data_IF_895647810638
#
_entry.id   IF_895647810638
#
_cell.length_a   1.000
_cell.length_b   1.000
_cell.length_c   1.000
_cell.angle_alpha   90.00
_cell.angle_beta   90.00
_cell.angle_gamma   90.00
#
_symmetry.space_group_name_H-M   'P 1'
#
loop_
_entity.id
_entity.type
_entity.pdbx_description
1 polymer ?
#
# COMPACT_ATOMS: atom_id res chain seq x y z
N UNK A 1 -59.60 39.37 37.91
CA UNK A 1 -58.34 39.10 36.22
C UNK A 1 -57.24 38.67 37.23
N UNK A 2 -57.56 37.62 36.38
CA UNK A 2 -56.21 36.47 36.51
C UNK A 2 -54.34 36.46 37.08
N UNK A 3 -53.87 35.58 37.56
CA UNK A 3 -54.39 33.89 37.71
C UNK A 3 -52.84 33.55 38.14
N UNK A 4 -53.36 32.51 39.19
CA UNK A 4 -52.28 31.28 39.32
C UNK A 4 -51.01 31.07 39.04
N UNK A 5 -49.79 30.36 39.39
CA UNK A 5 -49.93 28.96 40.65
C UNK A 5 -48.33 29.26 40.93
N UNK A 6 -48.11 28.64 42.32
CA UNK A 6 -48.17 27.08 42.76
C UNK A 6 -47.32 26.60 42.26
N UNK A 7 -45.90 25.89 42.37
CA UNK A 7 -45.68 24.48 43.93
C UNK A 7 -44.66 25.17 43.74
N UNK A 8 -44.61 24.10 45.54
CA UNK A 8 -42.94 23.84 46.45
C UNK A 8 -42.70 22.22 46.28
N UNK A 9 -41.25 21.85 46.15
CA UNK A 9 -40.69 20.47 46.51
C UNK A 9 -39.28 20.71 46.69
N UNK A 10 -38.59 19.52 47.64
CA UNK A 10 -39.12 19.15 49.06
C UNK A 10 -37.31 18.63 48.89
N UNK A 11 -37.10 17.88 50.11
CA UNK A 11 -36.02 17.64 51.10
C UNK A 11 -35.08 16.52 50.24
N UNK A 12 -34.05 16.82 50.64
CA UNK A 12 -32.75 15.45 50.66
C UNK A 12 -32.82 14.15 51.59
N UNK A 13 -32.77 13.34 50.58
CA UNK A 13 -32.51 11.64 51.24
C UNK A 13 -30.87 11.61 50.88
N UNK A 14 -30.37 10.73 51.92
CA UNK A 14 -29.28 10.08 52.50
C UNK A 14 -29.01 8.61 52.66
N UNK A 15 -29.06 7.86 51.57
CA UNK A 15 -28.72 5.99 52.05
C UNK A 15 -27.45 5.43 51.59
N UNK A 16 -26.81 4.71 51.79
CA UNK A 16 -25.44 4.44 52.31
C UNK A 16 -25.22 2.89 51.10
N UNK A 17 -23.87 3.22 51.25
CA UNK A 17 -23.32 1.48 49.96
C UNK A 17 -23.55 0.40 50.83
N UNK A 18 -23.70 -0.29 50.36
CA UNK A 18 -23.35 -2.06 50.45
C UNK A 18 -21.83 -2.25 49.30
N UNK A 19 -21.04 -3.18 49.93
CA UNK A 19 -19.80 -3.39 49.59
C UNK A 19 -19.79 -4.80 49.66
N UNK A 20 -20.50 -5.61 48.24
CA UNK A 20 -20.19 -6.92 48.19
C UNK A 20 -18.50 -7.53 46.98
N UNK A 21 -17.73 -7.79 48.68
CA UNK A 21 -16.83 -8.18 47.78
C UNK A 21 -16.62 -9.61 48.00
N UNK A 22 -16.58 -10.09 46.46
CA UNK A 22 -16.67 -11.92 46.16
C UNK A 22 -15.84 -11.76 45.50
N UNK A 23 -14.51 -12.00 45.48
CA UNK A 23 -13.49 -11.75 44.09
C UNK A 23 -12.97 -13.77 44.47
N UNK A 24 -13.39 -14.58 43.29
CA UNK A 24 -13.51 -15.81 43.17
C UNK A 24 -11.65 -15.88 42.63
N UNK A 25 -10.51 -17.06 43.28
CA UNK A 25 -9.74 -16.82 42.32
C UNK A 25 -9.62 -16.97 40.90
N UNK A 26 -8.62 -16.25 40.00
CA UNK A 26 -8.46 -16.74 38.51
C UNK A 26 -7.39 -17.53 38.54
N UNK A 27 -7.44 -18.41 37.99
CA UNK A 27 -6.72 -19.32 37.50
C UNK A 27 -5.60 -18.74 36.15
N UNK A 28 -5.07 -18.43 36.69
CA UNK A 28 -3.64 -17.75 35.32
C UNK A 28 -3.43 -18.85 34.33
N UNK A 29 -4.72 -18.56 33.26
CA UNK A 29 -3.96 -18.87 32.21
C UNK A 29 -2.87 -18.07 31.28
N UNK A 30 -1.62 -18.43 31.38
CA UNK A 30 -0.57 -17.84 30.59
C UNK A 30 -1.22 -17.20 28.65
N UNK A 31 -1.14 -15.50 28.34
CA UNK A 31 -1.95 -14.92 27.53
C UNK A 31 -1.29 -15.60 25.92
N UNK A 32 -2.15 -16.51 25.42
CA UNK A 32 -1.54 -16.95 24.34
C UNK A 32 -1.03 -15.70 23.09
N UNK A 33 0.17 -16.09 22.86
CA UNK A 33 1.25 -14.77 22.29
C UNK A 33 0.33 -14.67 20.82
N UNK A 34 -0.52 -13.64 20.50
CA UNK A 34 -0.71 -13.38 19.63
C UNK A 34 0.05 -12.52 18.74
N UNK A 35 0.45 -12.89 17.17
CA UNK A 35 1.50 -12.44 16.15
C UNK A 35 1.17 -11.20 16.05
N UNK A 36 1.91 -10.21 15.76
CA UNK A 36 1.98 -8.74 15.77
C UNK A 36 1.51 -8.70 14.16
N UNK A 37 0.24 -7.73 14.20
CA UNK A 37 -0.27 -7.66 13.00
C UNK A 37 0.85 -6.92 11.76
N UNK A 38 1.87 -6.21 12.15
CA UNK A 38 2.73 -5.68 11.05
C UNK A 38 3.47 -7.20 10.78
N UNK A 39 3.86 -8.42 10.82
CA UNK A 39 4.38 -9.18 10.94
C UNK A 39 3.79 -9.69 9.32
N UNK A 40 2.20 -10.15 10.25
CA UNK A 40 1.35 -10.63 8.67
C UNK A 40 1.74 -9.91 7.81
N UNK A 41 1.56 -8.31 7.88
CA UNK A 41 1.42 -7.41 6.54
C UNK A 41 2.93 -7.80 5.89
N UNK A 42 4.27 -7.70 6.61
CA UNK A 42 5.29 -7.77 6.02
C UNK A 42 5.89 -9.20 5.15
N UNK A 43 5.01 -10.44 5.49
CA UNK A 43 4.85 -11.55 5.09
C UNK A 43 3.84 -11.26 3.79
N UNK A 44 3.20 -10.38 3.78
CA UNK A 44 2.14 -10.30 2.18
C UNK A 44 2.62 -9.62 1.54
N UNK A 45 3.65 -8.53 2.19
CA UNK A 45 4.58 -7.40 1.01
C UNK A 45 5.24 -8.37 0.40
N UNK A 46 5.91 -9.11 0.52
CA UNK A 46 7.04 -9.94 -0.16
C UNK A 46 6.58 -10.20 -1.55
N UNK A 47 5.72 -11.69 -1.48
CA UNK A 47 4.84 -11.98 -2.48
C UNK A 47 4.46 -10.84 -3.40
N UNK A 48 3.58 -10.08 -3.03
CA UNK A 48 3.09 -9.04 -3.80
C UNK A 48 4.22 -8.30 -4.28
N UNK A 49 5.14 -7.55 -3.46
CA UNK A 49 6.36 -6.85 -4.23
C UNK A 49 6.72 -7.68 -5.29
N UNK A 50 7.09 -8.38 -5.31
CA UNK A 50 8.00 -9.32 -6.35
C UNK A 50 6.52 -9.53 -7.31
N UNK A 51 5.56 -9.52 -7.28
CA UNK A 51 4.59 -10.12 -8.72
C UNK A 51 4.19 -8.43 -9.10
N UNK A 52 4.27 -7.88 -8.12
CA UNK A 52 4.21 -6.04 -8.64
C UNK A 52 5.48 -5.59 -9.76
N UNK A 53 6.71 -5.98 -9.32
CA UNK A 53 8.06 -5.85 -9.77
C UNK A 53 7.80 -6.74 -11.14
N UNK A 54 7.36 -7.85 -11.40
CA UNK A 54 7.78 -8.86 -12.67
C UNK A 54 6.59 -8.23 -13.74
N UNK A 55 5.51 -7.88 -12.59
CA UNK A 55 4.93 -7.25 -13.99
C UNK A 55 4.61 -5.58 -14.69
N UNK A 56 5.51 -4.62 -13.66
CA UNK A 56 5.92 -4.04 -14.44
C UNK A 56 7.61 -4.25 -15.13
N UNK A 57 8.37 -4.91 -14.87
CA UNK A 57 9.15 -5.85 -15.80
C UNK A 57 9.06 -6.35 -17.54
N UNK A 58 7.35 -7.31 -16.94
CA UNK A 58 6.92 -7.73 -18.24
C UNK A 58 6.47 -6.88 -18.98
N UNK A 59 5.16 -5.97 -18.65
CA UNK A 59 4.49 -4.96 -19.33
C UNK A 59 5.56 -3.94 -19.54
N UNK A 60 6.36 -2.99 -19.11
CA UNK A 60 7.38 -2.37 -20.36
C UNK A 60 8.44 -3.42 -21.06
N UNK A 61 8.85 -4.36 -21.01
CA UNK A 61 9.29 -5.27 -22.34
C UNK A 61 7.92 -5.46 -23.24
N UNK A 62 7.40 -6.16 -23.02
CA UNK A 62 5.75 -6.12 -23.93
C UNK A 62 5.80 -4.94 -24.80
N UNK A 63 5.97 -3.80 -23.90
CA UNK A 63 5.45 -2.18 -24.71
C UNK A 63 6.66 -2.00 -25.15
N UNK A 64 8.15 -2.34 -25.40
CA UNK A 64 9.28 -2.48 -26.01
C UNK A 64 9.58 -2.80 -27.52
N UNK A 65 9.19 -2.14 -28.41
CA UNK A 65 8.86 -2.13 -29.69
C UNK A 65 8.82 -1.11 -30.78
N UNK A 66 9.51 -0.86 -32.05
CA UNK A 66 9.66 0.07 -32.85
C UNK A 66 8.15 0.87 -32.95
N UNK A 67 8.39 1.78 -32.68
CA UNK A 67 7.24 3.09 -32.93
C UNK A 67 6.46 2.92 -31.91
N UNK A 68 6.44 2.06 -30.43
CA UNK A 68 5.33 2.05 -30.14
C UNK A 68 4.59 3.65 -29.62
N UNK A 69 2.97 3.13 -29.46
CA UNK A 69 2.22 4.15 -29.44
C UNK A 69 3.09 5.08 -28.14
N UNK A 70 3.29 4.65 -27.09
CA UNK A 70 3.54 5.69 -25.91
C UNK A 70 4.58 5.36 -25.40
N UNK A 71 6.21 5.94 -25.76
CA UNK A 71 7.14 5.63 -25.13
C UNK A 71 7.19 6.93 -24.16
N UNK A 72 7.72 6.70 -23.02
CA UNK A 72 8.72 5.37 -22.34
C UNK A 72 7.59 4.36 -22.20
N UNK A 73 7.70 2.94 -22.33
CA UNK A 73 6.85 2.03 -22.25
C UNK A 73 6.51 2.14 -20.81
N UNK A 74 7.04 3.02 -19.54
CA UNK A 74 7.19 2.30 -18.72
C UNK A 74 5.57 3.12 -18.15
N UNK A 75 4.74 3.94 -19.28
CA UNK A 75 3.64 4.58 -18.84
C UNK A 75 2.30 3.69 -18.84
N UNK A 76 3.04 2.06 -19.37
CA UNK A 76 1.88 1.49 -19.63
C UNK A 76 1.55 0.52 -18.26
N UNK A 77 2.93 0.19 -17.16
CA UNK A 77 2.81 0.22 -15.98
C UNK A 77 2.38 0.95 -14.89
N UNK A 78 2.54 2.26 -15.24
CA UNK A 78 1.58 3.18 -14.64
C UNK A 78 0.17 2.95 -14.85
N UNK A 79 -0.31 2.83 -16.12
CA UNK A 79 -1.92 2.66 -16.15
C UNK A 79 -2.23 0.99 -15.21
N UNK A 80 -1.74 0.56 -15.75
CA UNK A 80 -2.35 -0.78 -14.91
C UNK A 80 -2.24 -1.08 -13.67
N UNK A 81 -1.02 -0.12 -13.34
CA UNK A 81 -1.11 -0.06 -11.85
C UNK A 81 -2.08 0.85 -10.65
N UNK A 82 -1.96 1.55 -11.59
CA UNK A 82 -3.14 2.82 -10.67
C UNK A 82 -4.76 2.58 -11.26
N UNK A 83 -4.54 1.60 -12.39
CA UNK A 83 -6.20 0.77 -12.59
C UNK A 83 -6.80 0.01 -11.25
N UNK A 84 -5.63 -0.78 -10.91
CA UNK A 84 -5.75 -1.94 -9.96
C UNK A 84 -5.88 -0.92 -8.88
N UNK A 85 -4.90 -0.33 -8.51
CA UNK A 85 -5.21 0.68 -7.29
C UNK A 85 -6.52 0.85 -6.86
N UNK A 86 -7.32 1.61 -7.89
CA UNK A 86 -8.27 1.97 -7.88
C UNK A 86 -9.71 1.58 -7.38
N UNK A 87 -9.60 0.54 -8.37
CA UNK A 87 -10.43 -0.53 -8.17
C UNK A 87 -10.28 -1.16 -6.18
N UNK A 88 -9.42 -1.48 -6.17
CA UNK A 88 -9.07 -1.44 -4.75
C UNK A 88 -9.81 -0.46 -3.39
N UNK A 89 -9.34 0.63 -4.54
CA UNK A 89 -9.97 1.87 -3.00
C UNK A 89 -11.08 2.36 -3.47
N UNK A 90 -12.01 1.93 -4.29
CA UNK A 90 -13.32 1.83 -4.13
C UNK A 90 -14.23 0.64 -3.17
N UNK A 91 -13.38 -0.65 -3.20
CA UNK A 91 -13.57 -1.77 -2.66
C UNK A 91 -13.14 -1.61 -1.11
N UNK A 92 -12.46 -0.62 -0.52
CA UNK A 92 -12.26 -0.58 0.51
C UNK A 92 -12.66 -0.88 1.82
N UNK A 93 -14.18 -0.69 1.50
CA UNK A 93 -15.39 -1.24 2.59
C UNK A 93 -15.39 -2.59 2.59
N UNK A 94 -15.45 -3.26 1.74
CA UNK A 94 -15.51 -5.06 1.12
C UNK A 94 -13.83 -5.61 1.95
N UNK A 95 -12.83 -5.08 1.69
CA UNK A 95 -11.71 -5.12 2.34
C UNK A 95 -11.78 -5.61 4.22
N UNK A 96 -12.47 -4.35 4.66
CA UNK A 96 -12.42 -4.02 5.74
C UNK A 96 -13.34 -4.32 6.58
N UNK A 97 -14.76 -4.64 5.95
CA UNK A 97 -15.53 -6.40 6.04
C UNK A 97 -15.13 -7.47 5.86
N UNK A 98 -13.91 -8.04 5.35
CA UNK A 98 -12.70 -8.95 5.93
C UNK A 98 -13.08 -9.11 7.22
N UNK A 99 -13.19 -9.06 7.80
CA UNK A 99 -12.92 -9.30 9.76
C UNK A 99 -13.15 -11.11 10.10
N UNK A 100 -12.15 -11.63 10.46
CA UNK A 100 -12.08 -12.81 11.12
C UNK A 100 -12.57 -12.33 12.88
N UNK A 101 -13.95 -12.14 12.86
CA UNK A 101 -13.85 -12.53 14.26
C UNK A 101 -13.52 -13.35 15.24
N UNK A 102 -12.85 -13.17 16.20
CA UNK A 102 -11.87 -14.10 16.97
C UNK A 102 -12.96 -14.32 18.12
N UNK A 103 -13.60 -13.41 18.61
CA UNK A 103 -14.94 -13.92 20.01
C UNK A 103 -16.03 -13.53 20.17
N UNK A 104 -16.70 -13.82 21.11
CA UNK A 104 -18.44 -13.60 21.36
C UNK A 104 -18.12 -12.23 22.21
N UNK A 105 -16.69 -11.65 22.81
CA UNK A 105 -16.19 -10.82 23.20
C UNK A 105 -16.68 -9.46 22.64
N UNK A 106 -17.49 -8.70 23.15
CA UNK A 106 -17.58 -6.91 22.40
C UNK A 106 -16.44 -6.37 22.16
N UNK A 107 -14.92 -6.45 22.72
CA UNK A 107 -13.53 -5.39 22.97
C UNK A 107 -13.12 -6.64 22.22
N UNK A 108 -12.98 -7.66 21.22
CA UNK A 108 -11.56 -8.65 21.20
C UNK A 108 -10.95 -8.68 19.85
N UNK A 109 -9.65 -7.89 19.37
CA UNK A 109 -8.98 -7.90 18.24
C UNK A 109 -9.45 -8.59 16.95
N UNK A 110 -10.04 -8.48 16.26
CA UNK A 110 -10.11 -9.67 14.86
C UNK A 110 -9.02 -9.53 14.26
N UNK A 111 -8.26 -10.93 13.58
CA UNK A 111 -7.08 -10.70 13.19
C UNK A 111 -7.48 -9.68 11.52
N UNK A 112 -6.49 -8.86 11.55
CA UNK A 112 -7.16 -7.90 10.12
C UNK A 112 -6.61 -7.73 8.77
N UNK A 113 -7.14 -9.24 8.35
CA UNK A 113 -6.61 -10.19 7.31
C UNK A 113 -7.24 -8.93 6.03
N UNK A 114 -8.27 -8.59 5.86
CA UNK A 114 -8.92 -7.62 4.57
C UNK A 114 -7.89 -6.56 4.99
N UNK A 115 -7.40 -6.32 5.93
CA UNK A 115 -6.25 -4.44 6.05
C UNK A 115 -5.11 -5.32 5.46
N UNK A 116 -4.90 -6.02 5.64
CA UNK A 116 -3.69 -6.49 5.29
C UNK A 116 -3.29 -7.28 3.46
N UNK A 117 -4.33 -7.34 3.33
CA UNK A 117 -4.46 -8.03 2.16
C UNK A 117 -4.89 -6.85 1.21
N UNK A 118 -5.85 -5.98 1.75
CA UNK A 118 -5.40 -4.27 1.00
C UNK A 118 -4.56 -3.93 0.39
N UNK A 119 -3.78 -3.88 2.17
CA UNK A 119 -2.02 -3.36 1.75
C UNK A 119 -1.11 -3.96 1.33
N UNK A 120 -1.59 -5.28 0.73
CA UNK A 120 -0.75 -5.85 0.07
C UNK A 120 -0.72 -5.95 -1.21
N UNK A 121 -2.05 -5.64 -2.07
CA UNK A 121 -2.83 -5.22 -2.70
C UNK A 121 -2.50 -3.75 -3.15
N UNK A 122 -2.12 -2.73 -2.43
CA UNK A 122 -2.34 -1.48 -2.61
C UNK A 122 -0.95 -1.31 -2.88
N UNK A 123 -0.24 -1.30 -1.36
CA UNK A 123 1.43 -1.22 -1.49
C UNK A 123 2.32 -2.14 -0.99
N UNK A 124 2.06 -3.34 -1.70
CA UNK A 124 2.86 -4.34 -2.11
C UNK A 124 2.44 -4.40 -3.45
N UNK A 125 1.87 -4.76 -4.46
CA UNK A 125 1.68 -4.72 -5.74
C UNK A 125 1.68 -3.72 -6.69
N UNK A 126 0.58 -2.91 -6.14
CA UNK A 126 0.62 -1.88 -7.49
C UNK A 126 1.31 -0.98 -7.05
N UNK A 127 1.81 -0.85 -5.83
CA UNK A 127 3.33 0.24 -5.09
C UNK A 127 4.10 -0.18 -6.37
N UNK A 128 4.50 -1.55 -6.08
CA UNK A 128 5.83 -2.54 -6.99
C UNK A 128 5.75 -1.99 -8.36
N UNK A 129 3.89 -1.96 -8.90
CA UNK A 129 3.91 -2.37 -10.48
C UNK A 129 4.57 -0.84 -10.81
N UNK A 130 3.76 0.33 -10.66
CA UNK A 130 3.98 1.77 -10.54
C UNK A 130 5.42 2.20 -10.09
N UNK A 131 6.26 3.16 -10.45
CA UNK A 131 7.48 3.41 -10.03
C UNK A 131 7.59 5.29 -10.13
N UNK A 132 7.78 5.67 -9.41
CA UNK A 132 8.33 7.38 -9.47
C UNK A 132 8.90 8.04 -9.93
N UNK A 133 10.30 6.84 -9.33
CA UNK A 133 11.80 7.70 -9.20
C UNK A 133 12.03 7.15 -10.95
N UNK A 134 11.73 6.17 -11.55
CA UNK A 134 11.98 5.86 -13.38
C UNK A 134 11.27 7.17 -13.70
N UNK A 135 9.94 7.05 -13.69
CA UNK A 135 9.09 8.13 -14.20
C UNK A 135 10.13 9.36 -14.29
N UNK A 136 10.66 10.07 -13.30
CA UNK A 136 11.08 11.06 -13.22
C UNK A 136 12.40 11.11 -14.07
N UNK A 137 13.24 10.11 -13.40
CA UNK A 137 14.27 9.85 -14.75
C UNK A 137 14.02 10.07 -16.39
N UNK A 138 13.25 9.27 -16.94
CA UNK A 138 12.59 9.23 -17.85
C UNK A 138 12.52 10.77 -18.48
N UNK A 139 11.41 11.40 -17.61
CA UNK A 139 11.66 12.75 -18.01
C UNK A 139 12.76 13.96 -17.90
N UNK A 140 13.64 13.52 -17.18
CA UNK A 140 14.74 14.19 -16.82
C UNK A 140 15.53 13.64 -18.19
N UNK A 141 15.98 13.09 -18.36
CA UNK A 141 16.78 12.57 -19.41
C UNK A 141 15.87 12.72 -21.12
N UNK A 142 14.94 13.37 -21.16
CA UNK A 142 14.07 14.14 -22.36
C UNK A 142 14.44 15.26 -22.59
N UNK A 143 14.28 15.91 -21.26
CA UNK A 143 14.60 17.45 -21.18
C UNK A 143 16.43 17.78 -21.52
N UNK A 144 17.54 16.49 -20.56
CA UNK A 144 18.66 16.66 -20.87
C UNK A 144 19.07 16.29 -22.48
N UNK A 145 18.12 15.86 -23.24
CA UNK A 145 18.51 15.50 -24.39
C UNK A 145 19.64 14.30 -24.42
N UNK A 146 19.60 13.24 -23.58
CA UNK A 146 20.37 11.85 -23.07
C UNK A 146 20.00 10.99 -24.25
N UNK A 147 18.45 10.62 -25.15
CA UNK A 147 18.10 10.44 -25.56
C UNK A 147 18.77 10.03 -27.19
N UNK A 148 19.72 11.26 -27.43
CA UNK A 148 20.61 10.85 -28.59
C UNK A 148 19.34 11.47 -30.16
N UNK A 149 18.46 11.78 -29.81
CA UNK A 149 17.23 12.12 -30.72
C UNK A 149 18.07 13.98 -31.23
N UNK A 150 18.19 13.96 -32.48
CA UNK A 150 18.75 15.88 -33.16
C UNK A 150 17.11 16.62 -32.39
N UNK A 151 17.36 17.50 -31.73
CA UNK A 151 16.27 18.11 -31.04
C UNK A 151 17.04 19.33 -30.55
N UNK A 152 16.31 20.75 -30.87
CA UNK A 152 16.72 22.17 -30.33
C UNK A 152 16.21 22.07 -28.87
N UNK A 153 17.26 22.61 -27.68
CA UNK A 153 16.85 22.89 -26.41
C UNK A 153 15.44 23.35 -25.98
N UNK A 154 14.48 23.50 -27.08
CA UNK A 154 12.94 23.96 -26.34
C UNK A 154 12.15 22.55 -26.70
N UNK A 155 12.69 22.05 -27.93
CA UNK A 155 12.26 20.80 -28.14
C UNK A 155 11.92 19.69 -27.08
N UNK A 156 13.24 19.14 -26.59
CA UNK A 156 13.89 18.55 -25.60
C UNK A 156 12.81 18.95 -24.25
N UNK A 157 12.82 20.49 -23.70
CA UNK A 157 11.93 20.83 -22.66
C UNK A 157 10.33 20.24 -22.95
N UNK A 158 9.92 20.75 -24.48
CA UNK A 158 8.81 20.28 -24.39
C UNK A 158 8.27 18.80 -24.47
N UNK A 159 9.31 17.97 -24.80
CA UNK A 159 9.44 16.01 -24.93
C UNK A 159 9.26 16.17 -23.80
N UNK A 160 10.04 16.34 -22.80
CA UNK A 160 9.60 15.74 -21.12
C UNK A 160 8.35 16.55 -20.55
N UNK A 161 8.08 17.92 -20.35
CA UNK A 161 6.88 18.34 -20.23
C UNK A 161 5.67 17.03 -20.65
N UNK A 162 5.62 17.34 -21.67
CA UNK A 162 4.61 16.41 -22.31
C UNK A 162 4.59 15.24 -22.20
N UNK A 163 5.84 14.45 -22.01
CA UNK A 163 5.82 13.18 -20.85
C UNK A 163 5.04 13.05 -19.55
N UNK A 164 5.48 14.10 -18.70
CA UNK A 164 5.12 13.87 -17.54
C UNK A 164 3.39 14.77 -17.34
N UNK A 165 2.96 15.50 -18.59
CA UNK A 165 1.51 15.20 -18.59
C UNK A 165 1.04 13.95 -19.05
N UNK A 166 1.74 13.68 -19.93
CA UNK A 166 0.62 11.88 -20.55
C UNK A 166 0.62 11.10 -19.39
N UNK A 167 1.87 10.84 -18.83
CA UNK A 167 2.27 10.19 -17.20
C UNK A 167 1.29 10.64 -16.29
N UNK A 168 0.98 11.51 -15.97
CA UNK A 168 -0.02 11.99 -14.68
C UNK A 168 -1.21 11.87 -15.35
N UNK A 169 -2.06 12.01 -16.37
CA UNK A 169 -3.41 12.36 -16.95
C UNK A 169 -3.56 10.92 -17.21
N UNK A 170 -2.99 9.89 -17.81
CA UNK A 170 -3.14 8.70 -18.31
C UNK A 170 -3.27 7.74 -16.63
N UNK A 171 -2.12 8.18 -15.57
CA UNK A 171 -2.09 7.66 -14.37
C UNK A 171 -3.72 8.00 -13.49
N UNK A 172 -3.88 9.01 -13.49
CA UNK A 172 -5.28 9.73 -12.87
C UNK A 172 -6.40 8.84 -13.37
N UNK A 173 -6.54 8.92 -14.77
CA UNK A 173 -7.45 8.42 -15.57
C UNK A 173 -7.68 6.94 -15.35
N UNK A 174 -6.71 6.69 -15.29
CA UNK A 174 -6.66 4.91 -15.18
C UNK A 174 -7.19 4.05 -13.94
N UNK A 175 -6.68 5.16 -12.38
CA UNK A 175 -7.75 5.50 -11.42
C UNK A 175 -9.16 5.38 -10.89
N UNK A 176 -9.39 6.25 -12.01
CA UNK A 176 -10.63 6.78 -12.10
C UNK A 176 -11.72 5.56 -13.23
N UNK A 177 -11.02 5.13 -13.88
CA UNK A 177 -11.59 3.87 -14.38
C UNK A 177 -11.46 2.73 -13.54
N UNK A 178 -10.56 2.68 -12.63
CA UNK A 178 -10.53 1.57 -11.88
C UNK A 178 -11.39 1.22 -10.91
N UNK A 179 -11.77 2.56 -10.54
CA UNK A 179 -12.54 2.62 -9.02
C UNK A 179 -14.11 2.75 -9.93
N UNK A 180 -14.34 3.03 -11.22
CA UNK A 180 -15.91 2.85 -12.00
C UNK A 180 -16.13 1.77 -11.86
N UNK A 181 -15.47 0.78 -13.18
CA UNK A 181 -14.76 -0.75 -12.94
C UNK A 181 -15.46 -1.26 -11.82
N UNK A 182 -14.82 -1.39 -10.66
CA UNK A 182 -15.13 -1.96 -9.41
C UNK A 182 -16.38 -1.53 -9.03
N UNK A 183 -17.28 -0.05 -9.15
CA UNK A 183 -18.54 0.18 -8.72
C UNK A 183 -19.35 -0.76 -9.51
N UNK A 184 -18.87 -0.83 -11.01
CA UNK A 184 -20.37 -1.25 -11.77
C UNK A 184 -20.08 -3.21 -11.54
N UNK A 185 -18.72 -3.82 -11.63
CA UNK A 185 -18.52 -5.18 -11.72
C UNK A 185 -19.03 -5.74 -10.08
N UNK A 186 -19.68 -4.94 -9.50
CA UNK A 186 -20.45 -5.30 -8.09
C UNK A 186 -20.83 -7.31 -8.30
N UNK A 187 -21.39 -8.15 -8.86
CA UNK A 187 -21.80 -9.19 -8.46
C UNK A 187 -20.67 -10.32 -9.51
N UNK A 188 -19.53 -9.76 -10.18
CA UNK A 188 -18.59 -10.87 -10.66
C UNK A 188 -17.15 -11.13 -9.98
N UNK A 189 -16.61 -10.44 -9.78
CA UNK A 189 -15.21 -10.32 -9.27
C UNK A 189 -15.09 -10.97 -7.64
N UNK A 190 -16.08 -10.21 -7.24
CA UNK A 190 -15.70 -10.41 -5.36
C UNK A 190 -16.55 -11.61 -5.04
N UNK A 191 -17.56 -11.91 -5.79
CA UNK A 191 -18.28 -12.98 -5.72
C UNK A 191 -17.79 -14.31 -5.55
N UNK A 192 -16.47 -14.53 -6.70
CA UNK A 192 -15.73 -15.07 -7.09
C UNK A 192 -14.56 -15.35 -6.08
N UNK A 193 -13.83 -14.05 -5.33
CA UNK A 193 -13.16 -13.83 -4.53
C UNK A 193 -13.82 -14.48 -2.89
N UNK A 194 -14.57 -14.54 -2.75
CA UNK A 194 -15.85 -14.94 -1.58
C UNK A 194 -16.22 -16.96 -1.76
N UNK A 195 -16.32 -16.70 -3.23
CA UNK A 195 -16.22 -18.30 -2.90
C UNK A 195 -14.78 -19.07 -3.11
N UNK A 196 -14.02 -18.48 -3.31
CA UNK A 196 -12.40 -18.78 -2.75
C UNK A 196 -12.50 -19.15 -1.43
N UNK A 197 -13.19 -18.00 -0.66
CA UNK A 197 -12.22 -18.16 0.89
C UNK A 197 -13.35 -19.50 1.61
N UNK A 198 -12.88 -20.26 2.56
CA UNK A 198 -13.47 -21.08 3.03
C UNK A 198 -14.85 -20.47 3.73
N UNK A 199 -16.27 -21.77 3.84
CA UNK A 199 -17.19 -20.83 4.34
C UNK A 199 -17.63 -20.91 5.34
N UNK A 200 -16.48 -21.18 6.18
CA UNK A 200 -16.23 -20.20 7.91
C UNK A 200 -15.96 -19.13 8.03
N UNK A 201 -15.62 -18.06 6.86
CA UNK A 201 -14.94 -16.81 6.55
C UNK A 201 -16.37 -16.25 6.34
N UNK A 202 -16.90 -16.70 5.27
CA UNK A 202 -18.31 -15.90 4.91
C UNK A 202 -19.22 -15.60 5.98
N UNK A 203 -19.20 -14.20 5.53
CA UNK A 203 -20.71 -13.42 6.45
C UNK A 203 -21.39 -14.03 5.55
N UNK A 204 -22.54 -14.72 5.87
CA UNK A 204 -24.46 -15.08 5.48
C UNK A 204 -24.68 -13.94 6.13
N UNK A 205 -25.04 -13.06 4.85
CA UNK A 205 -26.26 -11.95 5.55
C UNK A 205 -27.15 -12.88 6.27
N UNK A 206 -27.49 -12.66 7.58
CA UNK A 206 -28.50 -12.77 8.12
C UNK A 206 -29.64 -12.12 7.63
N UNK A 207 -30.59 -13.24 6.95
CA UNK A 207 -31.72 -13.21 6.42
C UNK A 207 -32.63 -12.47 7.95
N UNK A 208 -33.10 -11.75 8.17
CA UNK A 208 -34.37 -11.27 9.24
C UNK A 208 -34.91 -12.39 9.71
N UNK A 209 -35.08 -13.69 9.53
CA UNK A 209 -35.88 -15.04 9.25
C UNK A 209 -35.02 -15.64 10.43
N UNK A 210 -33.89 -15.41 10.75
CA UNK A 210 -33.38 -16.42 11.88
C UNK A 210 -34.00 -16.45 13.09
N UNK A 211 -33.26 -14.75 13.60
CA UNK A 211 -33.94 -14.18 14.55
C UNK A 211 -35.25 -13.97 15.04
N UNK A 212 -36.50 -14.46 14.10
CA UNK A 212 -37.59 -15.20 14.52
C UNK A 212 -38.15 -16.39 14.87
N UNK A 213 -37.26 -17.17 14.01
CA UNK A 213 -37.23 -18.60 14.48
C UNK A 213 -36.46 -18.54 15.61
N UNK A 214 -35.42 -17.93 16.01
CA UNK A 214 -35.11 -18.48 17.90
C UNK A 214 -35.75 -17.81 18.51
N UNK A 215 -36.35 -16.91 18.31
CA UNK A 215 -37.62 -16.11 19.58
C UNK A 215 -38.61 -16.79 19.35
N UNK A 216 -39.64 -17.81 18.42
CA UNK A 216 -40.48 -18.98 18.62
C UNK A 216 -40.34 -19.88 19.26
N UNK A 217 -38.71 -20.36 19.25
CA UNK A 217 -38.56 -21.64 20.09
C UNK A 217 -38.18 -20.91 21.78
N UNK A 218 -37.60 -20.04 22.11
CA UNK A 218 -37.57 -20.31 23.13
C UNK A 218 -38.85 -19.34 23.97
N UNK A 219 -39.95 -19.28 23.39
CA UNK A 219 -40.94 -19.20 24.32
C UNK A 219 -41.97 -20.96 24.50
N UNK A 220 -41.52 -21.72 24.11
CA UNK A 220 -41.90 -23.05 24.04
C UNK A 220 -41.47 -24.15 25.30
N UNK A 221 -40.62 -23.75 26.03
CA UNK A 221 -39.62 -24.65 26.76
C UNK A 221 -39.52 -23.95 28.49
N UNK A 222 -40.27 -23.18 28.38
CA UNK A 222 -40.90 -23.16 29.85
C UNK A 222 -42.19 -24.18 30.91
N UNK A 223 -41.83 -25.75 30.51
CA UNK A 223 -42.26 -26.41 31.38
C UNK A 223 -41.62 -27.40 31.41
N UNK A 224 -41.43 -28.53 32.14
CA UNK A 224 -40.94 -29.86 32.46
C UNK A 224 -39.39 -30.27 33.26
N UNK A 225 -39.19 -30.33 34.24
CA UNK A 225 -38.47 -31.30 35.32
C UNK A 225 -36.71 -31.52 34.71
N UNK A 226 -36.18 -31.75 36.16
CA UNK A 226 -34.61 -32.30 35.61
C UNK A 226 -34.19 -33.62 35.68
N UNK A 227 -33.64 -33.66 34.48
CA UNK A 227 -32.90 -34.86 34.15
C UNK A 227 -31.40 -35.06 33.71
N UNK A 228 -31.28 -35.60 33.89
CA UNK A 228 -29.43 -36.16 34.13
C UNK A 228 -28.26 -36.08 32.57
N UNK A 229 -27.24 -35.37 32.41
CA UNK A 229 -26.05 -35.19 32.01
C UNK A 229 -26.32 -34.80 30.83
N UNK A 230 -25.88 -33.30 30.65
CA UNK A 230 -25.41 -32.75 29.72
C UNK A 230 -23.57 -32.01 29.35
N UNK A 231 -23.40 -32.79 28.82
CA UNK A 231 -21.71 -32.31 28.53
C UNK A 231 -21.47 -30.96 28.69
N UNK A 232 -20.91 -30.30 29.30
CA UNK A 232 -20.55 -29.14 29.36
C UNK A 232 -20.65 -28.03 28.56
N UNK A 233 -21.32 -27.10 28.01
CA UNK A 233 -21.33 -26.41 26.95
C UNK A 233 -20.29 -25.42 26.83
N UNK A 234 -19.42 -25.70 28.02
CA UNK A 234 -18.61 -24.02 28.04
C UNK A 234 -16.91 -25.19 27.70
N UNK A 235 -17.19 -26.38 27.29
CA UNK A 235 -15.87 -27.55 26.82
C UNK A 235 -15.80 -27.35 25.55
N UNK A 236 -17.56 -27.69 24.63
CA UNK A 236 -17.73 -27.82 23.13
C UNK A 236 -17.38 -26.37 22.76
N UNK A 237 -17.53 -25.07 23.36
CA UNK A 237 -17.16 -23.75 23.05
C UNK A 237 -16.03 -23.53 23.02
N UNK A 238 -14.79 -23.87 24.31
CA UNK A 238 -13.62 -23.70 24.63
C UNK A 238 -13.00 -24.62 23.11
N UNK A 239 -13.40 -25.92 22.85
CA UNK A 239 -12.62 -26.68 22.23
C UNK A 239 -12.67 -25.71 20.56
N UNK A 240 -14.04 -25.90 20.26
CA UNK A 240 -14.38 -24.74 18.71
C UNK A 240 -13.30 -23.32 18.83
N UNK A 241 -13.32 -22.57 19.60
CA UNK A 241 -12.63 -21.61 19.51
C UNK A 241 -10.83 -21.62 19.72
N UNK A 242 -10.61 -22.63 20.60
CA UNK A 242 -8.88 -23.40 20.43
C UNK A 242 -8.84 -24.04 18.67
N UNK A 243 -9.72 -24.58 18.72
CA UNK A 243 -9.23 -25.18 17.03
C UNK A 243 -9.23 -23.77 15.98
N UNK A 244 -9.89 -22.58 16.34
CA UNK A 244 -10.38 -21.39 15.17
C UNK A 244 -9.31 -20.51 15.34
N UNK A 245 -8.45 -20.85 16.95
CA UNK A 245 -7.23 -19.91 16.82
C UNK A 245 -5.67 -20.68 16.13
N UNK A 246 -6.05 -21.96 16.18
CA UNK A 246 -4.98 -22.55 15.65
C UNK A 246 -4.83 -23.06 14.41
N UNK A 247 -5.83 -22.40 13.40
CA UNK A 247 -5.71 -22.19 11.88
C UNK A 247 -5.66 -20.89 11.33
N UNK A 248 -5.50 -20.14 11.97
CA UNK A 248 -5.30 -18.66 12.08
C UNK A 248 -3.49 -18.51 12.43
N UNK A 249 -2.90 -19.34 13.27
CA UNK A 249 -1.63 -19.57 13.46
C UNK A 249 -1.14 -19.90 12.54
N UNK A 250 -1.70 -21.37 12.02
CA UNK A 250 -1.27 -21.91 11.13
C UNK A 250 -1.03 -20.91 9.32
N UNK A 251 -2.17 -20.30 9.32
CA UNK A 251 -2.11 -19.28 8.22
C UNK A 251 -1.02 -18.17 8.07
N UNK A 252 -0.62 -17.80 9.55
CA UNK A 252 0.10 -16.93 9.61
C UNK A 252 1.19 -17.45 9.19
N UNK A 253 1.74 -18.60 9.97
CA UNK A 253 3.12 -18.97 9.87
C UNK A 253 3.59 -19.62 8.58
N UNK A 254 1.72 -20.15 7.74
CA UNK A 254 2.94 -20.47 6.26
C UNK A 254 2.44 -19.27 5.43
N UNK A 255 1.87 -18.10 5.78
CA UNK A 255 2.90 -16.93 5.15
C UNK A 255 4.04 -16.56 5.17
N UNK A 256 4.35 -16.45 6.62
CA UNK A 256 5.83 -15.94 6.61
C UNK A 256 6.76 -17.09 6.43
N UNK A 257 6.48 -18.20 6.21
CA UNK A 257 7.42 -19.23 5.93
C UNK A 257 7.11 -19.35 3.83
N UNK A 258 6.35 -19.40 3.59
CA UNK A 258 6.27 -18.97 2.21
C UNK A 258 6.91 -18.07 1.69
N UNK A 259 7.22 -16.77 2.69
CA UNK A 259 7.71 -15.44 1.97
C UNK A 259 9.29 -15.73 2.10
N UNK A 260 9.73 -16.19 3.43
CA UNK A 260 10.67 -16.97 3.45
C UNK A 260 11.33 -16.83 2.46
N UNK A 261 11.19 -18.62 2.20
CA UNK A 261 10.91 -19.10 1.31
C UNK A 261 11.03 -18.85 -0.33
N UNK A 262 9.97 -17.65 -0.60
CA UNK A 262 10.42 -16.70 -1.65
C UNK A 262 11.89 -16.29 -1.53
N UNK A 263 12.04 -15.11 -0.66
CA UNK A 263 13.00 -14.65 -0.64
C UNK A 263 14.51 -15.42 -0.41
N UNK A 264 14.16 -16.59 0.22
CA UNK A 264 15.31 -17.72 -0.14
C UNK A 264 16.12 -17.85 -1.64
N UNK A 265 14.73 -18.37 -2.36
CA UNK A 265 14.37 -19.01 -3.56
C UNK A 265 15.37 -17.91 -4.82
N UNK A 266 15.04 -16.49 -4.54
CA UNK A 266 15.18 -15.60 -5.41
C UNK A 266 16.20 -15.19 -5.24
N UNK A 267 17.14 -15.40 -4.23
CA UNK A 267 18.91 -14.92 -3.18
C UNK A 267 19.46 -16.05 -4.30
N UNK A 268 18.52 -17.01 -3.82
CA UNK A 268 19.78 -18.57 -4.37
C UNK A 268 19.81 -18.34 -6.08
N UNK A 269 18.57 -17.70 -6.56
CA UNK A 269 18.59 -18.21 -8.21
C UNK A 269 19.55 -16.59 -8.77
N UNK A 270 19.48 -15.37 -8.18
CA UNK A 270 19.99 -14.61 -8.19
C UNK A 270 21.95 -15.25 -8.15
N UNK A 271 22.01 -15.46 -7.36
CA UNK A 271 23.55 -15.97 -6.66
C UNK A 271 24.37 -17.33 -7.86
N UNK A 272 23.21 -18.25 -8.23
CA UNK A 272 23.49 -19.32 -9.20
C UNK A 272 23.05 -19.67 -10.91
N UNK A 273 22.08 -18.73 -10.62
CA UNK A 273 21.38 -19.00 -12.18
C UNK A 273 21.52 -17.56 -13.07
N UNK A 274 22.67 -17.77 -13.62
CA UNK A 274 23.20 -16.52 -14.53
C UNK A 274 21.87 -16.34 -15.52
N UNK A 275 21.12 -17.17 -16.17
CA UNK A 275 20.16 -16.65 -17.21
C UNK A 275 18.77 -15.61 -16.77
N UNK A 276 18.75 -15.75 -15.28
CA UNK A 276 17.45 -15.20 -14.68
C UNK A 276 17.82 -14.21 -13.82
N UNK A 277 19.74 -13.74 -13.47
CA UNK A 277 19.79 -13.08 -12.67
C UNK A 277 19.32 -11.98 -12.69
N UNK A 278 19.32 -11.04 -13.93
CA UNK A 278 18.64 -9.55 -13.29
C UNK A 278 17.75 -10.08 -12.65
N UNK A 279 16.36 -10.57 -13.53
CA UNK A 279 15.44 -10.82 -13.00
C UNK A 279 15.22 -11.09 -11.32
N UNK A 280 16.12 -12.36 -11.17
CA UNK A 280 15.83 -12.40 -9.10
C UNK A 280 16.50 -11.95 -8.90
N UNK A 281 17.65 -10.58 -9.02
CA UNK A 281 18.05 -9.69 -8.09
C UNK A 281 17.31 -8.71 -8.06
N UNK A 282 16.29 -8.01 -8.86
CA UNK A 282 15.31 -7.37 -8.75
C UNK A 282 14.28 -7.77 -8.10
N UNK A 283 13.93 -8.69 -8.05
CA UNK A 283 12.82 -9.30 -7.14
C UNK A 283 13.20 -9.59 -5.70
N UNK A 284 14.90 -9.94 -5.73
CA UNK A 284 15.34 -10.42 -4.14
C UNK A 284 15.23 -9.05 -3.10
N UNK A 285 15.24 -7.65 -3.79
CA UNK A 285 15.22 -6.83 -3.22
C UNK A 285 14.10 -5.87 -3.31
N UNK A 286 13.33 -6.50 -4.39
CA UNK A 286 11.57 -5.61 -4.13
C UNK A 286 11.06 -5.39 -3.07
N UNK A 287 10.94 -6.31 -1.84
CA UNK A 287 10.74 -6.44 -0.89
C UNK A 287 11.01 -5.33 0.28
N UNK A 288 12.18 -5.00 0.58
CA UNK A 288 12.78 -4.21 1.37
C UNK A 288 11.88 -2.79 0.85
N UNK A 289 11.98 -2.51 -0.60
CA UNK A 289 11.67 -1.25 -0.75
C UNK A 289 10.30 -1.02 -0.23
N UNK A 290 9.18 -1.99 -0.75
CA UNK A 290 7.42 -1.73 -0.71
C UNK A 290 7.54 -2.05 0.82
N UNK A 291 8.75 -2.53 1.41
CA UNK A 291 8.25 -2.60 3.54
C UNK A 291 8.44 -1.19 3.68
N UNK A 292 9.89 -0.83 3.28
CA UNK A 292 10.31 0.89 3.86
C UNK A 292 9.21 1.61 3.13
N UNK A 293 8.27 1.60 2.05
CA UNK A 293 7.14 2.60 1.63
C UNK A 293 5.66 2.42 2.72
N UNK A 294 6.18 1.26 3.16
CA UNK A 294 4.94 0.78 3.50
C UNK A 294 4.70 1.42 4.69
N UNK A 295 5.90 1.19 5.77
CA UNK A 295 6.32 1.93 6.77
C UNK A 295 6.45 3.48 6.68
N UNK A 296 6.82 4.27 5.48
CA UNK A 296 6.77 5.80 5.96
C UNK A 296 5.39 5.83 5.09
N UNK A 297 4.22 5.40 4.81
CA UNK A 297 3.18 5.89 4.71
C UNK A 297 2.54 5.87 5.84
N UNK A 298 2.88 5.58 6.98
CA UNK A 298 2.30 5.54 8.60
C UNK A 298 2.41 7.27 8.79
N UNK A 299 3.35 7.93 8.06
CA UNK A 299 3.19 9.03 8.64
C UNK A 299 2.62 10.09 7.37
N UNK A 300 1.66 9.05 6.07
CA UNK A 300 0.78 10.12 5.76
C UNK A 300 -0.64 10.47 6.59
N UNK A 301 -0.58 12.03 6.57
CA UNK A 301 -1.84 12.55 7.63
C UNK A 301 -1.47 13.05 8.77
N UNK A 302 -0.17 13.29 9.21
CA UNK A 302 0.29 13.28 10.40
C UNK A 302 0.62 15.18 9.93
N UNK A 303 -0.33 15.90 10.66
CA UNK A 303 -0.08 17.12 10.43
C UNK A 303 1.31 17.72 10.67
N UNK A 304 2.11 17.69 10.48
CA UNK A 304 3.32 18.39 10.64
C UNK A 304 3.39 19.96 11.19
N UNK A 305 3.50 20.61 12.43
CA UNK A 305 3.21 22.33 12.69
C UNK A 305 4.54 22.60 11.65
N UNK A 306 4.54 22.86 10.46
CA UNK A 306 6.59 22.70 10.43
C UNK A 306 6.13 23.36 9.02
N UNK A 307 5.66 24.04 8.06
CA UNK A 307 6.38 24.89 6.86
C UNK A 307 5.64 26.42 7.23
N UNK A 308 6.15 27.55 7.37
CA UNK A 308 5.89 29.04 7.58
C UNK A 308 5.41 29.50 6.36
N UNK A 309 5.65 29.01 5.39
CA UNK A 309 4.90 29.62 3.51
C UNK A 309 3.36 29.35 3.71
N UNK A 310 2.62 28.68 4.72
CA UNK A 310 0.90 29.08 4.01
C UNK A 310 0.69 29.56 5.14
N UNK A 311 1.13 30.74 5.54
CA UNK A 311 0.63 31.44 6.60
C UNK A 311 -1.35 31.92 5.94
N UNK A 312 -2.04 30.70 6.16
CA UNK A 312 -3.31 30.90 6.32
C UNK A 312 -3.51 32.29 6.97
N UNK A 313 -3.80 33.52 6.31
CA UNK A 313 -4.82 34.91 7.31
C UNK A 313 -6.08 34.24 7.67
N UNK A 314 -5.75 34.46 9.00
CA UNK A 314 -6.90 33.58 10.01
C UNK A 314 -8.31 35.10 9.41
N UNK A 315 -9.06 33.88 9.32
CA UNK A 315 -10.90 34.68 9.25
C UNK A 315 -11.20 33.49 10.04
N UNK A 316 -11.84 34.15 10.84
CA UNK A 316 -12.80 33.74 12.03
C UNK A 316 -12.97 32.25 12.16
N UNK A 317 -12.90 32.28 13.75
CA UNK A 317 -13.03 30.80 14.42
C UNK A 317 -14.49 29.74 13.86
N UNK A 318 -13.69 28.35 13.76
CA UNK A 318 -14.62 27.25 13.36
C UNK A 318 -14.26 26.36 12.71
N UNK A 319 -13.25 25.29 13.16
CA UNK A 319 -12.79 24.16 12.50
C UNK A 319 -11.86 24.16 11.44
N UNK A 320 -10.77 24.50 11.60
CA UNK A 320 -9.81 23.90 10.29
C UNK A 320 -9.07 23.30 10.35
N UNK A 321 -9.41 21.63 10.60
CA UNK A 321 -8.48 20.69 10.68
C UNK A 321 -7.21 20.65 9.95
N UNK A 322 -5.83 20.96 10.68
CA UNK A 322 -4.50 21.11 9.88
C UNK A 322 -5.06 19.78 8.26
N UNK A 323 -4.92 20.44 6.74
CA UNK A 323 -4.82 19.44 6.36
C UNK A 323 -3.32 18.66 6.02
N UNK A 324 -4.00 17.34 6.01
CA UNK A 324 -3.16 15.91 6.31
C UNK A 324 -2.53 15.70 5.02
N UNK A 325 -0.85 15.89 4.99
CA UNK A 325 -0.28 16.10 4.12
C UNK A 325 0.07 15.12 4.09
N UNK A 326 0.51 14.45 2.43
CA UNK A 326 1.04 12.44 2.08
C UNK A 326 2.68 13.23 2.59
N UNK A 327 3.39 13.10 3.42
CA UNK A 327 4.51 13.08 3.82
C UNK A 327 5.72 11.90 3.24
N UNK A 328 4.86 10.57 3.99
CA UNK A 328 5.27 9.72 4.15
C UNK A 328 5.58 9.15 2.30
N UNK A 329 4.78 9.30 1.07
CA UNK A 329 4.98 8.80 0.10
C UNK A 329 5.34 9.76 -0.63
N UNK A 330 5.39 11.13 -0.26
CA UNK A 330 6.16 12.04 -0.79
C UNK A 330 7.86 11.58 -0.49
N UNK A 331 8.26 11.01 0.77
CA UNK A 331 9.68 11.28 1.08
C UNK A 331 9.99 9.67 0.20
N UNK A 332 8.80 8.56 0.43
CA UNK A 332 9.48 8.14 -0.47
C UNK A 332 9.90 7.73 -1.63
N UNK A 333 9.15 8.81 -2.83
CA UNK A 333 9.60 8.85 -3.76
C UNK A 333 10.33 9.36 -3.77
N UNK A 334 11.00 10.51 -3.29
CA UNK A 334 12.28 11.60 -2.84
C UNK A 334 13.30 10.53 -2.80
N UNK A 335 13.09 9.59 -1.83
CA UNK A 335 14.00 8.42 -1.41
C UNK A 335 14.39 7.61 -3.00
N UNK A 336 13.67 6.97 -4.03
CA UNK A 336 13.46 6.20 -4.42
C UNK A 336 14.55 6.92 -5.81
N UNK A 337 14.10 8.44 -6.37
CA UNK A 337 14.55 9.44 -6.49
C UNK A 337 16.33 9.35 -6.67
N UNK A 338 16.60 9.46 -5.46
CA UNK A 338 17.67 9.67 -5.10
C UNK A 338 18.49 8.61 -4.65
N UNK A 339 17.73 7.10 -5.09
CA UNK A 339 18.69 5.93 -4.86
C UNK A 339 18.69 5.45 -6.82
N UNK A 340 18.09 5.88 -7.75
CA UNK A 340 17.84 6.06 -8.83
C UNK A 340 19.13 6.69 -9.52
N UNK A 341 19.20 7.94 -9.18
CA UNK A 341 19.63 8.82 -9.64
C UNK A 341 21.43 8.50 -9.41
N UNK A 342 21.69 8.46 -8.23
CA UNK A 342 22.92 7.53 -7.54
C UNK A 342 23.82 6.43 -8.67
N UNK A 343 22.82 5.79 -8.63
CA UNK A 343 22.85 4.05 -8.82
C UNK A 343 22.95 4.84 -10.62
N UNK A 344 22.14 5.24 -11.62
CA UNK A 344 22.66 5.84 -12.80
C UNK A 344 23.92 6.12 -12.89
N UNK A 345 24.54 7.40 -12.19
CA UNK A 345 25.43 8.31 -12.49
C UNK A 345 26.78 7.10 -11.82
N UNK A 346 27.03 6.21 -10.96
CA UNK A 346 27.68 5.30 -10.36
C UNK A 346 27.85 4.01 -11.83
N UNK A 347 27.34 4.05 -12.99
CA UNK A 347 27.01 3.61 -13.75
C UNK A 347 27.94 3.88 -14.89
N UNK A 348 27.46 5.22 -15.28
CA UNK A 348 27.96 6.02 -16.04
C UNK A 348 29.70 6.95 -15.65
N UNK A 349 29.53 6.82 -14.71
CA UNK A 349 31.36 7.41 -13.41
C UNK A 349 32.26 6.42 -14.01
N UNK A 350 31.81 5.25 -13.97
CA UNK A 350 32.71 4.18 -13.39
C UNK A 350 33.76 4.09 -15.20
N UNK A 351 33.47 5.08 -16.32
CA UNK A 351 33.80 4.53 -16.99
C UNK A 351 34.94 5.96 -18.01
N UNK A 352 35.64 6.51 -16.97
CA UNK A 352 36.45 7.47 -17.35
C UNK A 352 37.90 7.51 -17.98
N UNK A 353 38.63 6.21 -17.23
CA UNK A 353 39.31 5.73 -18.43
C UNK A 353 39.56 5.00 -19.45
N UNK A 354 39.01 5.88 -20.82
CA UNK A 354 39.60 5.48 -21.75
C UNK A 354 40.58 4.02 -22.51
N UNK A 355 41.40 3.84 -21.32
CA UNK A 355 42.16 2.78 -21.37
C UNK A 355 42.05 1.36 -20.80
N UNK A 356 40.43 1.56 -20.16
CA UNK A 356 40.28 0.57 -19.32
C UNK A 356 39.12 -0.32 -20.02
N UNK A 357 39.24 -1.10 -21.02
CA UNK A 357 38.92 -2.44 -21.48
C UNK A 357 38.24 -3.18 -20.58
N UNK A 358 38.25 -3.05 -19.32
CA UNK A 358 37.68 -3.86 -18.38
C UNK A 358 36.41 -3.89 -18.67
N UNK A 359 35.59 -4.88 -19.33
CA UNK A 359 34.26 -5.24 -19.39
C UNK A 359 33.17 -4.98 -18.22
N UNK A 360 32.44 -4.05 -17.47
CA UNK A 360 31.62 -4.28 -16.27
C UNK A 360 31.06 -5.72 -16.14
N UNK A 361 31.84 -5.92 -14.78
CA UNK A 361 31.44 -7.15 -14.22
C UNK A 361 29.80 -8.02 -14.44
N UNK A 362 29.23 -8.56 -15.44
CA UNK A 362 27.65 -8.32 -15.32
C UNK A 362 27.39 -8.30 -14.11
N UNK A 363 27.74 -8.85 -13.41
CA UNK A 363 27.45 -9.07 -12.02
C UNK A 363 26.58 -7.39 -10.97
N UNK A 364 27.56 -6.28 -11.27
CA UNK A 364 27.41 -5.05 -10.95
C UNK A 364 26.15 -4.65 -11.99
N UNK A 365 26.16 -4.89 -12.97
CA UNK A 365 24.91 -4.29 -13.85
C UNK A 365 23.54 -5.00 -12.89
N UNK A 366 23.74 -6.17 -12.96
CA UNK A 366 22.25 -7.17 -12.25
C UNK A 366 21.84 -6.03 -10.95
N UNK A 367 23.39 -5.78 -10.06
CA UNK A 367 22.75 -5.56 -8.79
C UNK A 367 22.43 -4.08 -8.47
N UNK A 368 23.48 -3.26 -9.59
CA UNK A 368 22.90 -1.42 -9.38
C UNK A 368 21.78 -1.50 -9.93
N UNK A 369 21.35 -1.83 -11.52
CA UNK A 369 20.50 -1.44 -12.43
C UNK A 369 19.35 -2.42 -11.94
N UNK A 370 19.28 -4.00 -12.03
CA UNK A 370 17.98 -4.40 -11.56
C UNK A 370 17.73 -4.47 -10.56
N UNK A 371 18.87 -4.90 -9.27
CA UNK A 371 18.80 -4.50 -8.11
C UNK A 371 17.98 -3.14 -7.26
N UNK A 372 19.18 -2.34 -7.34
CA UNK A 372 18.66 -0.88 -6.90
C UNK A 372 17.63 0.08 -7.37
N UNK A 373 17.35 -0.16 -8.79
CA UNK A 373 16.64 1.06 -9.37
C UNK A 373 15.65 0.15 -9.62
N UNK A 374 15.73 -0.70 -10.63
CA UNK A 374 14.66 -2.28 -11.20
C UNK A 374 13.50 -2.53 -9.64
N UNK A 375 14.55 -3.06 -9.08
CA UNK A 375 14.08 -3.87 -7.66
C UNK A 375 13.40 -2.54 -6.39
N UNK A 376 14.47 -2.51 -5.65
CA UNK A 376 14.64 -1.70 -4.64
C UNK A 376 13.90 -0.16 -4.65
N UNK A 377 14.24 0.92 -5.24
CA UNK A 377 13.70 2.06 -5.22
C UNK A 377 12.77 1.89 -6.36
N UNK A 378 12.25 1.15 -7.43
CA UNK A 378 11.09 1.50 -8.09
C UNK A 378 10.05 0.67 -7.01
N UNK A 379 10.34 0.02 -6.17
CA UNK A 379 8.91 -0.32 -4.98
C UNK A 379 8.82 0.55 -4.26
N UNK A 380 10.45 1.50 -3.89
CA UNK A 380 10.05 2.08 -2.72
C UNK A 380 9.72 3.64 -3.14
N UNK A 381 9.60 4.13 -4.62
CA UNK A 381 8.67 4.64 -5.02
C UNK A 381 7.32 4.50 -5.72
N UNK A 382 6.38 5.40 -5.81
CA UNK A 382 5.03 4.97 -6.44
C UNK A 382 4.49 6.25 -7.14
N UNK A 383 3.29 6.00 -8.03
CA UNK A 383 2.94 6.52 -8.82
C UNK A 383 1.20 6.67 -7.96
N UNK A 384 0.60 5.24 -8.34
CA UNK A 384 -0.53 4.66 -7.93
C UNK A 384 -0.80 5.54 -6.25
N UNK A 385 -0.13 5.60 -5.62
CA UNK A 385 -0.73 6.59 -4.05
C UNK A 385 -0.63 7.91 -4.33
N UNK A 386 0.93 8.00 -4.78
CA UNK A 386 0.73 9.75 -5.36
C UNK A 386 -0.68 10.40 -6.13
N UNK A 387 -1.49 9.36 -6.87
CA UNK A 387 -2.42 9.70 -7.97
C UNK A 387 -3.58 9.84 -7.08
N UNK A 388 -3.38 8.32 -6.35
CA UNK A 388 -4.39 8.31 -5.11
C UNK A 388 -4.98 9.65 -4.43
N UNK A 389 -3.72 10.41 -3.82
CA UNK A 389 -3.62 11.53 -2.80
C UNK A 389 -3.75 12.57 -3.46
N UNK A 390 -3.39 12.65 -4.77
CA UNK A 390 -3.95 14.08 -5.51
C UNK A 390 -5.32 14.05 -6.12
N UNK A 391 -6.25 13.01 -6.25
CA UNK A 391 -7.60 12.40 -5.92
C UNK A 391 -8.15 13.18 -5.22
N UNK A 392 -7.94 12.18 -3.42
CA UNK A 392 -8.60 12.70 -2.91
C UNK A 392 -8.20 14.25 -2.20
N UNK A 393 -6.55 14.94 -2.68
CA UNK A 393 -7.00 16.59 -2.03
C UNK A 393 -7.83 17.09 -2.91
N UNK A 394 -7.43 16.70 -3.98
CA UNK A 394 -8.26 17.45 -5.00
C UNK A 394 -9.91 17.52 -5.13
N UNK A 395 -10.37 16.63 -4.60
CA UNK A 395 -11.82 16.48 -4.14
C UNK A 395 -12.72 17.92 -3.82
N UNK A 396 -12.19 18.51 -2.87
CA UNK A 396 -12.71 19.82 -2.19
C UNK A 396 -11.95 21.36 -2.92
N UNK A 397 -13.23 22.33 -3.64
CA UNK A 397 -12.62 23.35 -4.05
C UNK A 397 -11.63 24.03 -3.52
N UNK A 398 -11.52 24.19 -2.31
CA UNK A 398 -10.43 25.03 -1.35
C UNK A 398 -8.87 23.76 -1.09
N UNK A 399 -9.27 22.85 -1.68
CA UNK A 399 -7.82 22.29 -1.16
C UNK A 399 -7.28 21.56 -2.92
N UNK A 400 -8.03 22.08 -3.61
CA UNK A 400 -7.23 21.56 -5.23
C UNK A 400 -6.42 22.55 -5.61
N UNK A 401 -5.69 23.75 -4.80
CA UNK A 401 -4.37 24.42 -4.49
C UNK A 401 -3.67 23.70 -3.86
N UNK A 402 -3.43 23.17 -2.72
CA UNK A 402 -2.67 21.94 -1.99
C UNK A 402 -2.33 20.85 -3.17
N UNK A 403 -3.24 19.86 -3.79
CA UNK A 403 -3.50 18.87 -4.42
C UNK A 403 -2.35 19.52 -5.85
N UNK A 404 -2.36 20.15 -6.04
CA UNK A 404 -1.31 21.09 -7.10
C UNK A 404 -0.50 21.62 -6.80
N UNK A 405 0.20 21.44 -5.39
CA UNK A 405 1.02 22.13 -4.69
C UNK A 405 2.22 21.31 -4.72
N UNK A 406 1.13 20.11 -4.09
CA UNK A 406 1.79 18.94 -4.03
C UNK A 406 2.11 18.32 -5.08
N UNK A 407 1.42 18.48 -6.33
CA UNK A 407 2.09 17.17 -7.77
C UNK A 407 2.68 18.36 -8.09
N UNK A 408 3.36 19.56 -8.21
CA UNK A 408 4.53 20.43 -8.68
C UNK A 408 5.12 20.07 -7.61
N UNK A 409 5.67 20.25 -5.98
CA UNK A 409 6.66 20.22 -5.22
C UNK A 409 7.29 18.40 -5.71
N UNK A 410 6.40 17.66 -5.26
CA UNK A 410 7.30 16.15 -5.78
C UNK A 410 7.65 16.34 -7.20
N UNK A 411 6.94 16.53 -8.11
CA UNK A 411 7.80 16.20 -9.49
C UNK A 411 8.94 17.07 -9.72
N UNK A 412 8.63 18.60 -9.20
CA UNK A 412 9.76 19.62 -9.10
C UNK A 412 11.05 19.45 -8.66
N UNK A 413 10.75 18.88 -7.30
CA UNK A 413 12.10 18.60 -6.35
C UNK A 413 13.27 17.17 -6.71
N UNK A 414 12.01 15.96 -7.27
CA UNK A 414 12.50 14.91 -8.05
C UNK A 414 13.46 15.21 -9.29
N UNK A 415 13.07 16.36 -10.25
CA UNK A 415 13.85 16.92 -10.92
C UNK A 415 15.00 17.42 -10.56
N UNK A 416 14.76 18.28 -9.85
CA UNK A 416 15.90 19.19 -9.26
C UNK A 416 17.03 18.32 -8.92
N UNK A 417 16.70 16.69 -7.72
CA UNK A 417 17.43 15.90 -7.93
C UNK A 417 18.17 15.29 -8.21
N UNK A 418 17.67 15.16 -9.94
CA UNK A 418 18.00 14.00 -10.61
C UNK A 418 19.63 15.07 -11.31
N UNK A 419 19.09 16.55 -11.82
CA UNK A 419 20.28 17.71 -12.43
C UNK A 419 21.02 17.39 -10.88
N UNK A 420 20.68 17.61 -9.91
CA UNK A 420 22.39 17.50 -9.10
C UNK A 420 23.18 16.46 -9.24
N UNK A 421 22.17 15.19 -8.60
CA UNK A 421 22.59 13.52 -9.46
C UNK A 421 23.64 13.47 -10.25
N UNK A 422 22.55 13.58 -11.62
CA UNK A 422 23.05 13.09 -12.82
C UNK A 422 23.57 14.64 -13.85
N UNK A 423 23.33 15.50 -14.08
CA UNK A 423 23.77 16.57 -14.55
C UNK A 423 25.23 16.40 -14.17
N UNK A 424 25.65 16.80 -13.09
CA UNK A 424 26.66 17.79 -12.91
C UNK A 424 27.87 16.68 -12.74
N UNK A 425 27.92 15.55 -12.37
CA UNK A 425 28.82 14.39 -13.11
C UNK A 425 28.68 14.07 -13.95
N UNK A 426 27.74 13.80 -15.06
CA UNK A 426 27.86 13.42 -16.55
C UNK A 426 28.14 14.51 -17.38
N UNK A 427 28.18 15.65 -16.83
CA UNK A 427 29.05 16.91 -18.00
C UNK A 427 30.56 16.68 -18.14
N UNK A 428 30.71 15.78 -17.03
CA UNK A 428 32.58 15.44 -16.98
C UNK A 428 32.85 14.34 -17.36
N UNK A 429 31.38 13.35 -17.81
CA UNK A 429 31.80 12.07 -18.44
C UNK A 429 31.26 12.07 -19.96
N UNK A 430 31.95 11.20 -20.80
CA UNK A 430 31.46 11.16 -22.12
C UNK A 430 30.06 9.94 -22.38
N UNK A 431 29.44 10.28 -23.15
CA UNK A 431 27.77 8.91 -23.08
C UNK A 431 28.98 7.67 -23.62
N UNK A 432 28.05 6.91 -22.43
CA UNK A 432 28.54 5.80 -22.61
C UNK A 432 27.00 4.84 -22.20
N UNK A 433 26.98 3.72 -22.98
CA UNK A 433 25.23 2.73 -23.02
C UNK A 433 25.30 2.41 -21.23
N UNK A 434 24.37 2.60 -20.82
CA UNK A 434 24.10 2.02 -19.32
C UNK A 434 24.65 0.32 -19.04
N UNK A 435 24.12 -0.51 -19.55
CA UNK A 435 24.93 -1.67 -19.64
C UNK A 435 25.00 -2.72 -20.99
N UNK A 436 25.77 -2.57 -21.83
CA UNK A 436 25.61 -3.62 -22.96
C UNK A 436 24.56 -5.18 -23.04
N UNK A 437 23.53 -4.82 -23.81
CA UNK A 437 22.88 -5.74 -23.84
C UNK A 437 23.42 -7.08 -24.72
N UNK A 438 23.28 -8.66 -24.08
CA UNK A 438 23.66 -9.84 -24.77
C UNK A 438 23.65 -10.21 -26.08
#
# INVERSE_FOLDING_TARGET
MSTHHLDVDDHSDGQRKVDVRGQMSSSGTAPALRPPPALFILGLLVPASMLGTLTRIGITSLFTFAHTPLDPPIIWAQIIGCAVFGGALQNKAYFEAIVLRLDHHPQAVGLQLGKALYTALTSGYCGSVTTFSTWILDDYLAWANYDGVDRSGGKSFLAGIGQSFVTLILSIASLRLGMKLAEEGEPFCMSWVIKILPASLRLGASSTAERSASLATFQAETDLTPSSDHPDGTDIVNKKDSQRLAKYQLLYIATCVFAVGLLVMTSLLAALYIPTRSISVALALSPPGAMLRWYLSRINGKSFKALPVIRRRSTRAGQSSPEAWPYGTFTANMLGVTIVGAAYTALHASRTDAASTVPYSRVKCDVIYSGLEVGLAGCLSTISTFAAELYTLGAGLKTRQAAVLYAFASWGWGLVLYALLVAVPLQTLHRVDRCPAA
#
